data_IF_140967003194
#
_entry.id   IF_140967003194
#
_cell.length_a   1.000
_cell.length_b   1.000
_cell.length_c   1.000
_cell.angle_alpha   90.00
_cell.angle_beta   90.00
_cell.angle_gamma   90.00
#
_symmetry.space_group_name_H-M   'P 1'
#
loop_
_entity.id
_entity.type
_entity.pdbx_description
1 polymer ?
#
# COMPACT_ATOMS: atom_id res chain seq x y z
N UNK A 1 -44.58 21.05 51.53
CA UNK A 1 -44.43 21.78 50.49
C UNK A 1 -43.22 22.92 50.88
N UNK A 2 -42.56 23.15 50.16
CA UNK A 2 -41.10 23.90 50.42
C UNK A 2 -40.21 23.93 48.96
N UNK A 3 -40.22 24.50 48.42
CA UNK A 3 -39.49 24.87 47.02
C UNK A 3 -38.06 25.07 47.36
N UNK A 4 -37.65 24.02 46.55
CA UNK A 4 -35.72 23.64 46.45
C UNK A 4 -35.52 25.07 44.98
N UNK A 5 -34.60 26.03 45.16
CA UNK A 5 -34.15 27.00 45.09
C UNK A 5 -33.26 26.58 43.76
N UNK A 6 -33.56 27.01 42.51
CA UNK A 6 -32.56 26.61 41.56
C UNK A 6 -31.38 27.65 41.13
N UNK A 7 -30.76 27.62 41.73
CA UNK A 7 -29.46 28.48 41.64
C UNK A 7 -27.63 28.17 42.49
N UNK A 8 -27.51 27.36 41.44
CA UNK A 8 -25.80 27.66 41.16
C UNK A 8 -25.52 26.32 40.91
N UNK A 9 -24.94 26.15 39.66
CA UNK A 9 -23.59 25.49 39.33
C UNK A 9 -22.99 26.28 38.31
N UNK A 10 -21.54 26.74 38.95
CA UNK A 10 -20.82 27.44 38.61
C UNK A 10 -19.84 26.27 37.53
N UNK A 11 -19.92 26.22 36.56
CA UNK A 11 -19.21 25.49 35.50
C UNK A 11 -17.96 26.25 35.93
N UNK A 12 -16.56 25.51 36.45
CA UNK A 12 -15.07 25.49 35.73
C UNK A 12 -15.30 25.31 34.39
N UNK A 13 -14.91 25.80 33.56
CA UNK A 13 -14.44 25.45 32.19
C UNK A 13 -12.72 25.61 32.28
N UNK A 14 -11.83 24.37 32.58
CA UNK A 14 -10.95 24.00 32.25
C UNK A 14 -10.16 24.51 30.79
N UNK A 15 -9.87 25.57 30.67
CA UNK A 15 -9.07 25.39 29.18
C UNK A 15 -8.26 25.00 29.04
N UNK A 16 -8.19 23.51 28.55
CA UNK A 16 -7.40 23.24 27.63
C UNK A 16 -6.27 23.52 26.54
N UNK A 17 -5.73 24.63 27.09
CA UNK A 17 -4.55 25.07 25.85
C UNK A 17 -4.29 23.65 25.24
N UNK A 18 -4.63 23.65 23.71
CA UNK A 18 -4.13 22.94 22.87
C UNK A 18 -2.97 23.74 22.59
N UNK A 19 -1.52 23.27 22.52
CA UNK A 19 -0.62 23.73 22.07
C UNK A 19 -0.41 23.61 20.82
N UNK A 20 -0.29 24.27 19.94
CA UNK A 20 -0.54 24.16 18.43
C UNK A 20 1.26 23.22 18.37
N UNK A 21 1.14 21.82 17.66
CA UNK A 21 2.04 21.74 17.21
C UNK A 21 2.86 22.34 16.09
N UNK A 22 4.23 22.96 16.79
CA UNK A 22 4.67 23.76 15.97
C UNK A 22 5.51 23.25 15.00
N UNK A 23 5.11 22.80 13.58
CA UNK A 23 5.58 22.50 12.47
C UNK A 23 7.32 23.23 12.31
N UNK A 24 8.20 21.71 12.95
CA UNK A 24 9.40 22.46 12.87
C UNK A 24 10.08 22.55 11.42
N UNK A 25 10.10 23.74 10.93
CA UNK A 25 10.98 24.09 9.73
C UNK A 25 12.37 23.13 9.58
N UNK A 26 11.67 22.45 8.24
CA UNK A 26 12.19 21.25 8.07
C UNK A 26 14.09 21.51 6.89
N UNK A 27 15.05 21.65 7.74
CA UNK A 27 16.10 21.86 7.54
C UNK A 27 16.50 21.47 5.65
N UNK A 28 16.98 22.48 4.87
CA UNK A 28 17.07 21.62 4.07
C UNK A 28 18.06 20.58 3.50
N UNK A 29 17.38 19.54 2.95
CA UNK A 29 17.86 18.05 2.96
C UNK A 29 17.45 17.48 3.59
N UNK A 30 17.03 17.31 4.73
CA UNK A 30 16.04 16.31 5.63
C UNK A 30 14.68 15.67 5.76
N UNK A 31 14.57 15.06 5.34
CA UNK A 31 12.70 14.52 4.87
C UNK A 31 12.52 14.82 3.24
N UNK A 32 11.13 14.48 2.79
CA UNK A 32 10.49 14.47 1.65
C UNK A 32 10.56 15.68 0.82
N UNK A 33 11.29 15.35 -0.26
CA UNK A 33 11.64 16.18 -1.68
C UNK A 33 10.12 15.85 -2.88
N UNK A 34 9.46 17.03 -3.60
CA UNK A 34 8.98 16.87 -4.60
C UNK A 34 9.75 16.09 -5.56
N UNK A 35 9.34 15.18 -6.81
CA UNK A 35 9.56 14.45 -8.09
C UNK A 35 9.03 14.93 -8.92
N UNK A 36 9.58 14.78 -10.42
CA UNK A 36 8.32 14.46 -11.33
C UNK A 36 6.91 13.56 -10.96
N UNK A 37 5.89 14.44 -11.22
CA UNK A 37 4.67 13.88 -10.85
C UNK A 37 4.27 13.04 -11.75
N UNK A 38 3.62 11.66 -11.55
CA UNK A 38 3.22 10.95 -13.05
C UNK A 38 2.16 11.37 -13.74
N UNK A 39 2.41 11.69 -14.73
CA UNK A 39 1.68 12.29 -16.02
C UNK A 39 0.25 12.14 -15.74
N UNK A 40 -0.56 11.30 -15.21
CA UNK A 40 -2.07 10.97 -14.85
C UNK A 40 -2.25 10.39 -13.25
N UNK A 41 -3.43 11.16 -12.93
CA UNK A 41 -3.76 11.24 -11.10
C UNK A 41 -4.58 9.37 -11.14
N UNK A 42 -4.10 9.06 -10.50
CA UNK A 42 -4.51 7.79 -9.98
C UNK A 42 -4.20 7.29 -8.68
N UNK A 43 -5.16 6.39 -7.88
CA UNK A 43 -5.00 6.21 -6.56
C UNK A 43 -4.92 4.00 -6.64
N UNK A 44 -4.72 3.82 -5.32
CA UNK A 44 -4.48 2.13 -5.63
C UNK A 44 -3.63 2.08 -6.53
N UNK A 45 -2.61 2.04 -6.62
CA UNK A 45 -1.77 1.60 -7.27
C UNK A 45 -0.29 0.92 -6.61
N UNK A 46 0.78 0.08 -7.47
CA UNK A 46 1.08 -0.44 -6.93
C UNK A 46 2.61 -0.29 -8.01
N UNK A 47 3.78 -1.00 -7.66
CA UNK A 47 4.82 -0.22 -8.38
C UNK A 47 5.85 -1.74 -7.84
N UNK A 48 6.77 -2.04 -8.78
CA UNK A 48 8.00 -2.69 -9.20
C UNK A 48 9.05 -1.81 -9.51
N UNK A 49 10.61 -2.40 -9.13
CA UNK A 49 11.66 -1.84 -9.71
C UNK A 49 12.22 -2.98 -10.35
N UNK A 50 12.35 -2.74 -11.87
CA UNK A 50 12.59 -3.15 -12.50
C UNK A 50 13.76 -2.48 -13.47
N UNK A 51 15.23 -3.20 -13.38
CA UNK A 51 15.85 -2.22 -14.01
C UNK A 51 16.96 -0.77 -13.90
N UNK A 52 16.67 -0.71 -12.49
CA UNK A 52 16.52 0.55 -11.66
C UNK A 52 15.67 1.58 -12.37
N UNK A 53 14.86 1.47 -12.97
CA UNK A 53 13.49 2.43 -13.12
C UNK A 53 12.82 1.75 -12.02
N UNK A 54 11.51 2.22 -12.17
CA UNK A 54 10.36 2.05 -11.00
C UNK A 54 9.21 2.12 -11.93
N UNK A 55 8.50 0.73 -12.26
CA UNK A 55 6.97 0.63 -13.16
C UNK A 55 6.01 0.81 -12.11
N UNK A 56 4.90 1.45 -12.48
CA UNK A 56 3.82 1.88 -11.91
C UNK A 56 2.51 1.04 -13.15
N UNK A 57 1.68 0.03 -12.53
CA UNK A 57 0.72 0.21 -13.43
C UNK A 57 -0.99 0.10 -13.07
N UNK A 58 -1.46 0.25 -13.57
CA UNK A 58 -3.55 0.47 -13.52
C UNK A 58 -3.50 1.22 -12.59
N UNK A 59 -4.26 0.93 -11.84
CA UNK A 59 -4.89 2.17 -10.68
C UNK A 59 -6.77 2.63 -10.88
N UNK A 60 -7.09 3.28 -10.02
CA UNK A 60 -7.89 3.51 -9.81
C UNK A 60 -8.23 5.29 -10.13
N UNK A 61 -9.35 5.98 -10.18
CA UNK A 61 -9.69 7.35 -10.00
C UNK A 61 -11.05 7.84 -10.39
N UNK A 62 -11.59 8.29 -10.19
CA UNK A 62 -13.53 8.50 -9.51
C UNK A 62 -13.41 9.94 -10.04
N UNK A 63 -13.09 10.83 -11.27
CA UNK A 63 -14.05 12.06 -11.52
C UNK A 63 -15.06 11.88 -11.31
N UNK A 64 -15.89 13.23 -10.93
CA UNK A 64 -17.08 13.10 -11.30
C UNK A 64 -18.08 12.10 -10.42
N UNK A 65 -17.60 11.48 -9.58
CA UNK A 65 -17.81 9.42 -9.30
C UNK A 65 -18.50 9.03 -9.52
N UNK A 66 -18.00 8.63 -11.19
CA UNK A 66 -17.68 8.03 -12.18
C UNK A 66 -16.19 7.08 -12.00
N UNK A 67 -16.56 5.19 -11.64
CA UNK A 67 -15.12 4.85 -11.58
C UNK A 67 -14.40 4.57 -12.77
N UNK A 68 -13.02 5.15 -13.27
CA UNK A 68 -12.51 4.68 -14.20
C UNK A 68 -11.15 3.81 -13.16
N UNK A 69 -11.28 2.70 -14.30
CA UNK A 69 -10.29 2.04 -14.09
C UNK A 69 -8.76 2.27 -15.18
N UNK A 70 -7.77 2.01 -14.73
CA UNK A 70 -6.61 2.57 -15.82
C UNK A 70 -5.92 1.57 -16.35
N UNK A 71 -5.51 1.10 -17.11
CA UNK A 71 -4.99 0.14 -18.04
C UNK A 71 -3.33 0.68 -18.83
N UNK A 72 -3.08 2.44 -18.12
CA UNK A 72 -1.33 2.69 -18.59
C UNK A 72 -0.32 1.74 -17.65
N UNK A 73 0.54 2.02 -18.16
CA UNK A 73 2.01 2.06 -17.13
C UNK A 73 2.72 2.68 -17.19
N UNK A 74 3.48 3.62 -16.31
CA UNK A 74 4.27 4.26 -16.27
C UNK A 74 5.72 3.76 -15.49
N UNK A 75 6.67 4.40 -16.26
CA UNK A 75 7.71 3.98 -15.88
C UNK A 75 8.40 5.20 -15.61
N UNK A 76 8.95 5.23 -14.27
CA UNK A 76 9.73 6.57 -13.95
C UNK A 76 11.66 6.02 -13.66
N UNK A 77 12.05 7.17 -14.23
CA UNK A 77 13.18 7.41 -14.42
C UNK A 77 13.81 8.11 -13.56
N UNK A 78 14.69 7.58 -12.11
CA UNK A 78 15.27 8.48 -11.10
C UNK A 78 16.72 8.86 -11.33
N UNK A 79 17.24 8.68 -12.16
CA UNK A 79 18.43 9.42 -12.98
C UNK A 79 18.25 10.83 -13.32
N UNK A 80 17.41 10.57 -14.21
CA UNK A 80 16.73 12.08 -14.74
C UNK A 80 15.51 12.31 -14.69
N UNK A 81 14.81 12.36 -13.42
CA UNK A 81 13.36 12.72 -13.11
C UNK A 81 12.44 13.08 -13.78
N UNK A 82 12.05 11.53 -14.50
CA UNK A 82 11.54 11.44 -15.90
C UNK A 82 10.47 10.68 -16.05
N UNK A 83 8.78 10.83 -16.17
CA UNK A 83 8.84 9.77 -16.70
C UNK A 83 8.44 9.13 -18.28
N UNK A 84 8.06 8.13 -18.62
CA UNK A 84 7.73 7.31 -19.84
C UNK A 84 6.61 6.77 -19.80
N UNK A 85 5.70 6.66 -20.81
CA UNK A 85 4.84 5.24 -20.72
C UNK A 85 5.28 4.10 -21.58
N UNK A 86 5.09 3.30 -20.32
CA UNK A 86 5.39 1.73 -20.85
C UNK A 86 3.95 0.73 -21.45
N UNK A 87 4.43 -0.06 -21.98
CA UNK A 87 3.21 -1.42 -22.56
C UNK A 87 1.78 -1.33 -21.47
N UNK A 88 1.03 -1.00 -22.78
CA UNK A 88 -0.81 -0.40 -21.48
C UNK A 88 -0.39 -2.31 -21.22
N UNK A 89 -1.76 -2.74 -20.35
CA UNK A 89 -2.08 -3.65 -19.81
C UNK A 89 -3.23 -4.13 -20.63
N UNK A 90 -3.42 -5.51 -21.00
CA UNK A 90 -3.89 -5.88 -21.82
C UNK A 90 -5.61 -5.84 -21.53
N UNK A 91 -5.76 -5.52 -20.17
CA UNK A 91 -7.15 -5.13 -19.48
C UNK A 91 -6.63 -4.34 -18.29
N UNK A 92 -7.90 -3.58 -17.69
CA UNK A 92 -8.00 -2.77 -17.29
C UNK A 92 -7.88 -2.98 -15.55
N UNK A 93 -6.98 -2.48 -14.86
CA UNK A 93 -7.01 -2.96 -13.50
C UNK A 93 -6.92 -1.71 -12.50
N UNK A 94 -7.57 -2.12 -11.35
CA UNK A 94 -7.24 -1.46 -10.00
C UNK A 94 -6.24 -2.06 -8.97
N UNK A 95 -5.88 -2.13 -7.54
CA UNK A 95 -4.89 -2.99 -7.10
C UNK A 95 -4.61 -3.88 -7.53
N UNK A 96 -3.92 -3.64 -8.81
CA UNK A 96 -3.03 -5.33 -9.60
C UNK A 96 -1.82 -4.88 -8.76
N UNK A 97 -1.25 -6.17 -8.29
CA UNK A 97 0.15 -6.51 -7.86
C UNK A 97 1.09 -6.21 -9.05
N UNK A 98 2.19 -5.60 -8.75
CA UNK A 98 2.83 -5.50 -9.72
C UNK A 98 4.53 -5.55 -9.06
N UNK A 99 4.72 -6.56 -8.94
CA UNK A 99 6.38 -7.24 -8.58
C UNK A 99 7.08 -7.90 -9.94
N UNK A 100 8.62 -7.57 -9.31
CA UNK A 100 9.54 -8.78 -10.36
C UNK A 100 9.24 -10.19 -10.36
N UNK A 101 9.51 -10.82 -11.12
CA UNK A 101 10.05 -12.52 -10.93
C UNK A 101 11.58 -12.60 -11.46
N UNK A 102 12.31 -12.98 -10.61
CA UNK A 102 14.01 -12.95 -11.78
C UNK A 102 14.09 -11.73 -12.36
N UNK A 103 14.10 -10.42 -11.75
CA UNK A 103 13.99 -9.23 -12.55
C UNK A 103 13.04 -9.07 -13.74
N UNK A 104 12.28 -9.51 -13.99
CA UNK A 104 11.10 -9.73 -15.25
C UNK A 104 10.35 -8.87 -14.28
N UNK A 105 9.63 -7.81 -15.03
CA UNK A 105 8.21 -7.02 -14.75
C UNK A 105 6.87 -8.28 -14.57
N UNK A 106 6.02 -8.63 -13.69
CA UNK A 106 4.89 -9.33 -13.40
C UNK A 106 3.77 -8.46 -13.16
N UNK A 107 2.77 -8.44 -14.07
CA UNK A 107 1.49 -7.50 -13.05
C UNK A 107 0.33 -9.20 -12.55
N UNK A 108 -0.14 -9.49 -11.97
CA UNK A 108 -1.25 -10.17 -11.56
C UNK A 108 -2.49 -9.28 -10.67
N UNK A 109 -3.38 -9.96 -11.03
CA UNK A 109 -4.80 -10.22 -9.91
C UNK A 109 -5.00 -8.98 -10.11
N UNK A 110 -5.75 -8.11 -9.36
CA UNK A 110 -6.09 -7.07 -8.96
C UNK A 110 -7.66 -6.62 -9.03
N UNK A 111 -8.63 -5.84 -9.35
CA UNK A 111 -9.96 -5.56 -9.76
C UNK A 111 -10.11 -5.24 -11.10
N UNK A 112 -11.14 -5.78 -12.04
CA UNK A 112 -11.41 -5.42 -13.23
C UNK A 112 -12.55 -4.83 -13.31
N UNK A 113 -13.08 -4.53 -14.43
CA UNK A 113 -14.40 -4.54 -15.15
C UNK A 113 -14.93 -5.55 -15.94
N UNK A 114 -15.93 -6.06 -15.18
CA UNK A 114 -16.41 -6.81 -15.80
C UNK A 114 -18.38 -7.08 -15.98
N UNK A 115 -19.00 -7.81 -16.52
CA UNK A 115 -20.58 -7.46 -16.67
C UNK A 115 -20.35 -7.96 -14.97
N UNK A 116 -20.18 -8.42 -13.91
CA UNK A 116 -20.34 -8.21 -12.80
C UNK A 116 -20.25 -6.97 -11.81
N UNK A 117 -18.92 -6.30 -12.48
CA UNK A 117 -18.98 -4.66 -11.69
C UNK A 117 -17.52 -4.25 -11.56
N UNK A 118 -17.35 -3.04 -11.22
CA UNK A 118 -16.05 -2.40 -11.30
C UNK A 118 -15.07 -3.50 -9.90
N UNK A 119 -15.41 -4.11 -9.34
CA UNK A 119 -14.80 -4.48 -8.10
C UNK A 119 -14.75 -6.27 -8.28
N UNK A 120 -15.00 -6.87 -9.36
CA UNK A 120 -14.32 -8.33 -9.71
C UNK A 120 -13.02 -8.43 -9.74
N UNK A 121 -12.61 -9.23 -8.79
CA UNK A 121 -11.28 -9.81 -8.23
C UNK A 121 -10.86 -10.58 -9.64
N UNK A 122 -10.03 -10.70 -10.54
CA UNK A 122 -9.11 -11.16 -11.31
C UNK A 122 -8.05 -12.23 -11.21
N UNK A 123 -7.96 -13.48 -11.76
CA UNK A 123 -6.65 -13.89 -11.75
C UNK A 123 -5.86 -14.01 -12.68
N UNK A 124 -5.77 -13.45 -13.91
CA UNK A 124 -4.94 -12.98 -14.72
C UNK A 124 -3.12 -12.66 -14.07
N UNK A 125 -2.43 -13.05 -14.67
CA UNK A 125 -1.20 -12.86 -15.06
C UNK A 125 -0.24 -12.60 -15.89
N UNK A 126 0.25 -11.57 -15.92
CA UNK A 126 1.10 -10.81 -17.10
C UNK A 126 2.60 -10.89 -16.58
N UNK A 127 3.62 -11.43 -17.81
CA UNK A 127 4.58 -10.83 -17.93
C UNK A 127 5.05 -10.21 -19.00
N UNK A 128 6.51 -9.42 -18.70
CA UNK A 128 6.93 -8.58 -19.64
C UNK A 128 8.10 -9.26 -20.22
N UNK A 129 8.06 -9.17 -21.85
CA UNK A 129 8.59 -9.78 -22.55
C UNK A 129 8.93 -8.59 -23.45
N UNK A 130 10.54 -8.06 -23.62
CA UNK A 130 10.41 -7.21 -24.26
C UNK A 130 9.48 -5.92 -23.47
N UNK A 131 8.99 -5.12 -25.06
CA UNK A 131 7.46 -4.29 -24.88
C UNK A 131 6.67 -4.85 -24.90
N UNK A 132 6.52 -6.06 -24.81
CA UNK A 132 5.08 -6.56 -24.53
C UNK A 132 4.59 -7.07 -23.21
N UNK A 133 3.41 -7.57 -23.23
CA UNK A 133 2.99 -8.26 -21.62
C UNK A 133 2.47 -9.53 -21.97
N UNK A 134 3.07 -10.59 -22.42
CA UNK A 134 2.86 -11.97 -22.24
C UNK A 134 1.85 -12.89 -21.13
N UNK A 135 0.67 -13.10 -21.31
CA UNK A 135 -0.03 -13.86 -20.36
C UNK A 135 0.56 -15.16 -19.71
N UNK A 136 0.78 -15.19 -18.18
CA UNK A 136 1.56 -17.19 -17.61
C UNK A 136 0.68 -17.05 -16.78
N UNK A 137 0.35 -18.02 -16.12
CA UNK A 137 0.17 -19.19 -15.83
C UNK A 137 -0.85 -18.00 -14.50
N UNK A 138 -2.42 -18.18 -14.52
CA UNK A 138 -3.22 -17.31 -13.65
C UNK A 138 -2.79 -17.66 -12.51
N UNK A 139 -3.65 -17.20 -11.20
CA UNK A 139 -3.66 -17.28 -9.45
C UNK A 139 -4.11 -18.47 -10.21
N UNK A 140 -4.02 -18.98 -8.94
CA UNK A 140 -5.11 -20.32 -8.52
C UNK A 140 -6.50 -19.71 -7.90
N UNK A 141 -6.81 -18.57 -7.31
CA UNK A 141 -7.78 -18.07 -7.21
C UNK A 141 -7.61 -16.59 -7.37
N UNK A 142 -8.66 -15.66 -7.64
CA UNK A 142 -8.89 -13.95 -7.54
C UNK A 142 -8.72 -13.66 -6.18
N UNK A 143 -7.74 -12.89 -6.28
CA UNK A 143 -6.75 -12.05 -5.37
C UNK A 143 -6.63 -10.48 -5.53
N UNK A 144 -7.16 -9.78 -4.55
CA UNK A 144 -6.48 -8.19 -4.87
C UNK A 144 -6.09 -7.49 -4.06
N UNK A 145 -5.80 -6.32 -3.51
CA UNK A 145 -5.52 -5.65 -2.87
C UNK A 145 -4.16 -6.24 -1.62
N UNK A 146 -3.47 -7.57 -2.41
CA UNK A 146 -2.70 -7.90 -2.00
C UNK A 146 -0.94 -7.60 -1.79
N UNK A 147 -0.03 -8.12 -0.98
CA UNK A 147 1.20 -7.75 -0.76
C UNK A 147 1.96 -8.68 -2.20
N UNK A 148 2.89 -7.95 -2.82
CA UNK A 148 3.68 -8.51 -4.03
C UNK A 148 4.78 -8.10 -3.81
N UNK A 149 5.89 -9.00 -3.53
CA UNK A 149 7.26 -8.74 -4.00
C UNK A 149 8.10 -9.95 -4.25
N UNK A 150 9.54 -9.35 -4.87
CA UNK A 150 10.25 -9.93 -5.87
C UNK A 150 11.31 -11.29 -3.94
N UNK A 151 10.93 -12.10 -3.71
CA UNK A 151 11.73 -12.99 -2.79
C UNK A 151 12.82 -14.31 -3.19
N UNK A 152 14.11 -14.04 -3.62
CA UNK A 152 14.84 -14.86 -3.94
C UNK A 152 14.75 -15.25 -5.45
N UNK A 153 14.39 -14.07 -6.72
CA UNK A 153 13.84 -14.34 -7.57
C UNK A 153 12.25 -15.22 -8.28
N UNK A 154 11.56 -15.01 -6.75
CA UNK A 154 10.22 -15.78 -6.98
C UNK A 154 9.50 -14.35 -6.71
N UNK A 155 8.01 -14.47 -7.37
CA UNK A 155 7.03 -13.25 -7.12
C UNK A 155 6.47 -13.96 -5.97
N UNK A 156 6.24 -13.36 -4.66
CA UNK A 156 5.33 -13.97 -3.47
C UNK A 156 4.21 -12.95 -3.56
N UNK A 157 3.08 -13.30 -3.52
CA UNK A 157 1.55 -13.18 -3.30
C UNK A 157 1.00 -13.32 -1.66
N UNK A 158 0.83 -12.19 -1.15
CA UNK A 158 0.60 -12.36 0.80
C UNK A 158 -0.58 -11.45 0.79
N UNK A 159 -1.26 -12.32 1.77
CA UNK A 159 -2.50 -11.62 2.27
C UNK A 159 -3.96 -11.23 1.00
N UNK A 160 -4.26 -10.25 1.30
CA UNK A 160 -5.32 -9.49 0.50
C UNK A 160 -6.82 -9.44 0.37
N UNK A 161 -7.57 -9.75 -0.53
CA UNK A 161 -8.79 -10.11 -0.12
C UNK A 161 -9.57 -10.76 -1.98
N UNK A 162 -10.13 -11.68 -1.46
CA UNK A 162 -11.03 -12.37 -2.41
C UNK A 162 -12.54 -12.76 -2.51
N UNK A 163 -13.39 -13.25 -3.62
CA UNK A 163 -14.55 -13.90 -3.48
C UNK A 163 -14.64 -14.88 -2.25
N UNK A 164 -15.37 -15.24 -1.62
CA UNK A 164 -15.40 -16.62 -0.81
C UNK A 164 -16.49 -17.63 -1.09
N UNK A 165 -17.64 -16.95 -1.75
CA UNK A 165 -18.71 -17.22 -2.45
C UNK A 165 -18.55 -17.15 -3.96
N UNK A 166 -19.77 -17.22 -4.72
CA UNK A 166 -20.25 -17.23 -6.01
C UNK A 166 -20.18 -16.03 -6.57
N UNK A 167 -20.21 -14.69 -5.36
CA UNK A 167 -20.73 -13.02 -5.85
C UNK A 167 -18.86 -13.22 -6.43
N UNK A 168 -18.51 -12.02 -6.84
CA UNK A 168 -17.75 -11.25 -7.07
C UNK A 168 -17.58 -10.12 -8.37
N UNK A 169 -18.64 -9.25 -7.47
CA UNK A 169 -19.20 -7.92 -8.43
C UNK A 169 -18.87 -6.86 -7.68
N UNK A 170 -19.09 -6.89 -6.53
CA UNK A 170 -19.02 -5.62 -5.46
C UNK A 170 -17.97 -5.55 -4.74
N UNK A 171 -17.41 -4.76 -3.47
CA UNK A 171 -16.42 -4.46 -2.40
C UNK A 171 -16.81 -5.41 -1.62
N UNK A 172 -18.00 -5.44 -1.65
CA UNK A 172 -18.61 -6.35 -0.06
C UNK A 172 -18.89 -7.84 -0.49
N UNK A 173 -18.30 -8.18 -1.71
CA UNK A 173 -18.41 -9.21 -1.75
C UNK A 173 -17.18 -10.75 -1.85
N UNK A 174 -15.70 -9.24 -1.68
CA UNK A 174 -14.65 -9.79 -1.52
C UNK A 174 -14.32 -9.89 0.05
N UNK A 175 -13.62 -10.74 0.76
CA UNK A 175 -13.00 -11.30 1.81
C UNK A 175 -11.89 -10.78 2.16
N UNK A 176 -11.25 -10.43 3.50
CA UNK A 176 -9.92 -10.58 4.08
C UNK A 176 -8.79 -12.33 3.60
N UNK A 177 -7.62 -12.36 2.90
CA UNK A 177 -7.39 -13.70 2.91
C UNK A 177 -5.89 -13.65 3.99
N UNK A 178 -5.60 -14.83 4.03
CA UNK A 178 -3.98 -14.77 4.37
C UNK A 178 -3.58 -15.43 3.67
N UNK A 179 -3.67 -16.30 2.41
CA UNK A 179 -3.29 -16.68 1.49
C UNK A 179 -1.66 -16.26 1.14
N UNK A 180 -0.70 -17.62 0.77
CA UNK A 180 0.49 -16.81 0.36
C UNK A 180 1.08 -18.09 -0.57
N UNK A 181 1.27 -17.11 -1.82
CA UNK A 181 1.50 -17.70 -3.42
C UNK A 181 2.73 -17.42 -3.13
N UNK A 182 3.95 -18.13 -4.11
CA UNK A 182 4.90 -17.63 -4.81
C UNK A 182 5.01 -18.52 -6.04
N UNK A 183 5.59 -17.58 -7.06
CA UNK A 183 5.36 -18.04 -8.66
C UNK A 183 6.71 -18.26 -9.09
N UNK A 184 6.67 -19.85 -9.59
CA UNK A 184 8.03 -20.66 -10.29
C UNK A 184 7.73 -20.02 -11.63
N UNK A 185 8.84 -19.31 -12.17
CA UNK A 185 9.00 -18.72 -13.72
C UNK A 185 9.28 -19.71 -14.24
N UNK A 186 10.14 -21.01 -13.95
CA UNK A 186 10.26 -22.03 -14.83
C UNK A 186 9.29 -23.24 -15.32
N UNK A 187 8.84 -23.31 -13.74
CA UNK A 187 7.42 -24.19 -14.01
C UNK A 187 6.48 -23.36 -14.79
N UNK A 188 6.24 -22.48 -14.92
CA UNK A 188 4.77 -21.50 -15.25
C UNK A 188 4.08 -21.73 -13.87
N UNK A 189 3.90 -22.04 -12.58
CA UNK A 189 2.96 -22.15 -11.79
C UNK A 189 3.15 -21.17 -10.36
N UNK A 190 2.12 -21.38 -10.04
CA UNK A 190 2.08 -20.96 -8.51
C UNK A 190 1.82 -21.54 -7.42
N UNK A 191 3.05 -22.18 -6.05
CA UNK A 191 3.20 -23.16 -5.07
C UNK A 191 2.29 -22.14 -3.88
N UNK A 192 1.47 -22.98 -3.36
CA UNK A 192 1.25 -22.17 -1.75
C UNK A 192 2.54 -22.32 -0.91
N UNK A 193 2.62 -21.86 0.02
CA UNK A 193 3.63 -21.34 0.95
C UNK A 193 2.86 -20.96 2.04
N UNK A 194 3.67 -21.25 3.38
CA UNK A 194 3.22 -21.27 4.31
C UNK A 194 1.64 -19.62 4.56
N UNK A 195 0.77 -20.08 4.47
CA UNK A 195 0.04 -18.75 4.85
C UNK A 195 0.03 -17.96 6.14
N UNK A 196 0.35 -16.20 6.19
CA UNK A 196 0.28 -14.99 7.06
C UNK A 196 -0.47 -15.14 8.62
N UNK A 197 -0.35 -15.24 8.90
CA UNK A 197 -0.01 -14.68 11.06
C UNK A 197 -1.74 -14.06 10.43
N UNK A 198 -2.04 -13.66 9.74
CA UNK A 198 -3.34 -12.54 9.88
C UNK A 198 -4.03 -12.38 8.48
N UNK A 199 -5.63 -12.87 8.32
CA UNK A 199 -6.00 -12.09 7.37
C UNK A 199 -6.05 -10.80 7.23
N UNK A 200 -5.54 -10.30 6.00
CA UNK A 200 -5.72 -8.20 6.04
C UNK A 200 -5.42 -8.36 5.02
N UNK A 201 -5.94 -7.15 4.81
CA UNK A 201 -6.09 -6.32 2.81
C UNK A 201 -5.75 -5.38 3.12
N UNK A 202 -4.85 -4.76 1.44
CA UNK A 202 -4.08 -3.31 1.80
C UNK A 202 -2.97 -3.41 2.46
N UNK A 203 -2.24 -4.32 2.88
CA UNK A 203 -1.04 -4.30 3.61
C UNK A 203 0.06 -3.81 2.69
N UNK A 204 1.19 -3.42 3.42
CA UNK A 204 2.89 -3.23 2.33
C UNK A 204 3.52 -3.78 3.04
N UNK A 205 4.15 -4.22 1.81
CA UNK A 205 5.44 -5.09 1.50
C UNK A 205 6.60 -4.35 1.50
N UNK A 206 7.93 -5.60 1.56
CA UNK A 206 9.18 -4.96 1.25
C UNK A 206 10.01 -6.08 1.43
N UNK A 207 10.79 -6.68 0.71
CA UNK A 207 12.12 -7.73 1.01
C UNK A 207 13.24 -7.09 1.94
N UNK A 208 13.50 -7.54 2.71
CA UNK A 208 14.81 -7.07 3.89
C UNK A 208 15.76 -8.10 4.31
N UNK A 209 17.04 -7.88 3.59
CA UNK A 209 17.93 -8.92 4.36
C UNK A 209 17.43 -10.73 4.26
N UNK A 210 17.00 -11.00 2.67
CA UNK A 210 16.40 -11.92 2.42
C UNK A 210 15.18 -12.67 2.90
N UNK A 211 14.31 -11.51 3.39
CA UNK A 211 13.14 -11.73 4.41
C UNK A 211 11.85 -11.16 3.94
N UNK A 212 10.95 -11.34 3.52
CA UNK A 212 9.97 -11.19 3.18
C UNK A 212 8.95 -10.26 4.35
N UNK A 213 8.88 -8.56 4.56
CA UNK A 213 7.95 -7.90 5.53
C UNK A 213 6.63 -7.97 5.44
N UNK A 214 5.40 -8.18 5.95
CA UNK A 214 4.08 -7.35 5.79
C UNK A 214 3.87 -6.78 7.18
N UNK A 215 3.63 -5.28 6.64
CA UNK A 215 3.08 -4.19 7.80
C UNK A 215 1.47 -3.50 7.39
N UNK A 216 1.34 -3.00 8.60
CA UNK A 216 -0.33 -2.61 8.14
C UNK A 216 -1.30 -2.93 8.03
N UNK A 217 -1.93 -2.82 7.26
CA UNK A 217 -3.30 -3.07 6.52
C UNK A 217 -4.85 -2.70 7.38
N UNK A 218 -5.17 -3.59 6.67
CA UNK A 218 -6.85 -3.32 7.40
C UNK A 218 -7.76 -4.76 7.65
N UNK A 219 -8.62 -5.25 8.29
CA UNK A 219 -9.83 -5.85 7.64
C UNK A 219 -11.04 -5.33 7.65
N UNK A 220 -11.76 -6.14 6.76
CA UNK A 220 -13.46 -5.74 5.97
C UNK A 220 -14.03 -5.32 7.72
N UNK A 221 -13.53 -5.96 8.44
CA UNK A 221 -14.59 -6.03 9.99
C UNK A 221 -13.88 -5.09 11.35
N UNK A 222 -13.07 -4.82 11.03
CA UNK A 222 -11.83 -4.92 11.98
C UNK A 222 -10.87 -3.18 12.01
N UNK A 223 -11.20 -3.08 10.90
CA UNK A 223 -9.82 -1.41 10.63
C UNK A 223 -9.03 -1.62 10.55
N UNK A 224 -8.21 -0.93 10.71
CA UNK A 224 -6.61 -0.67 10.87
C UNK A 224 -5.44 -1.40 11.56
N UNK A 225 -4.74 -2.17 11.38
CA UNK A 225 -3.66 -2.76 12.29
C UNK A 225 -2.46 -2.07 12.07
N UNK A 226 -1.61 -2.08 12.88
CA UNK A 226 -0.49 -1.97 13.01
C UNK A 226 0.94 -3.29 12.83
N UNK A 227 0.45 -4.28 12.99
CA UNK A 227 1.08 -5.08 12.88
C UNK A 227 2.22 -5.55 11.78
N UNK A 228 3.17 -6.27 12.11
CA UNK A 228 4.34 -6.26 11.62
C UNK A 228 4.57 -8.01 11.21
N UNK A 229 5.14 -8.68 10.34
CA UNK A 229 5.05 -9.93 10.13
C UNK A 229 6.25 -10.30 9.42
N UNK A 230 6.95 -11.15 9.89
CA UNK A 230 8.42 -11.52 8.72
C UNK A 230 8.05 -13.05 8.39
N UNK A 231 8.35 -13.30 6.91
CA UNK A 231 8.51 -14.19 6.43
C UNK A 231 9.78 -14.61 6.23
N UNK A 232 10.28 -15.76 6.92
CA UNK A 232 11.98 -16.61 6.53
C UNK A 232 11.77 -17.82 5.70
N UNK A 233 11.93 -17.50 4.07
CA UNK A 233 12.10 -18.46 3.35
C UNK A 233 12.19 -19.75 3.91
N UNK A 234 13.70 -19.77 4.15
CA UNK A 234 14.65 -21.12 4.54
C UNK A 234 13.96 -21.69 5.32
N UNK A 235 13.01 -20.97 6.40
CA UNK A 235 12.03 -22.56 7.70
C UNK A 235 11.27 -22.41 7.10
N UNK A 236 10.15 -21.42 6.24
CA UNK A 236 8.52 -21.70 5.66
C UNK A 236 7.83 -21.07 7.00
N UNK A 237 7.94 -20.05 7.74
CA UNK A 237 7.93 -19.77 8.82
C UNK A 237 7.33 -17.92 8.73
N UNK A 238 6.69 -17.91 9.77
CA UNK A 238 6.27 -16.38 10.03
C UNK A 238 7.11 -15.95 11.56
N UNK A 239 7.08 -15.13 11.42
CA UNK A 239 7.41 -14.51 13.18
C UNK A 239 6.81 -12.85 12.97
N UNK A 240 6.27 -12.65 14.27
CA UNK A 240 5.20 -11.23 14.50
C UNK A 240 6.14 -10.76 15.12
N UNK A 241 6.38 -9.28 15.10
CA UNK A 241 7.40 -8.15 15.57
C UNK A 241 6.47 -7.18 15.70
N UNK A 242 7.66 -6.20 16.52
CA UNK A 242 7.03 -4.63 16.84
C UNK A 242 6.23 -4.00 15.98
N UNK A 243 4.89 -3.97 16.18
CA UNK A 243 3.80 -3.11 15.18
C UNK A 243 3.95 -1.63 15.24
N UNK A 244 3.32 -0.95 13.68
CA UNK A 244 3.27 0.66 13.32
C UNK A 244 2.88 0.88 14.71
N UNK A 245 3.62 1.70 15.61
CA UNK A 245 2.77 3.00 16.50
C UNK A 245 1.69 3.12 16.10
N UNK A 246 0.63 3.57 16.59
CA UNK A 246 -0.20 4.21 16.52
C UNK A 246 -0.38 6.01 16.20
N UNK A 247 -0.81 6.96 15.43
CA UNK A 247 -0.84 8.09 15.00
C UNK A 247 -0.68 8.92 16.72
N UNK A 248 0.24 9.83 16.56
CA UNK A 248 0.04 10.77 17.96
C UNK A 248 -0.86 11.90 17.84
N UNK A 249 -0.84 11.92 16.31
CA UNK A 249 -1.87 13.18 15.97
C UNK A 249 -3.41 12.95 16.48
N UNK A 250 -3.93 11.49 15.58
CA UNK A 250 -4.90 10.95 16.06
C UNK A 250 -5.41 9.68 16.72
N UNK A 251 -4.63 9.07 17.61
CA UNK A 251 -4.89 7.78 18.19
C UNK A 251 -5.34 6.71 17.19
N UNK A 252 -5.12 6.82 15.89
CA UNK A 252 -5.98 5.98 15.16
C UNK A 252 -4.59 4.94 14.72
N UNK A 253 -4.70 3.73 14.75
CA UNK A 253 -3.92 3.09 14.17
C UNK A 253 -3.75 2.91 12.11
N UNK A 254 -2.52 3.23 11.59
CA UNK A 254 -2.39 2.92 10.31
C UNK A 254 -3.29 1.79 9.81
N UNK A 255 -4.55 2.30 8.65
CA UNK A 255 -5.35 1.62 7.88
C UNK A 255 -4.68 0.53 6.95
N UNK A 256 -5.88 0.65 6.00
CA UNK A 256 -5.04 0.38 4.37
C UNK A 256 -4.46 1.34 3.59
N UNK A 257 -3.93 0.88 2.53
CA UNK A 257 -3.26 1.83 1.37
C UNK A 257 -1.98 2.59 1.66
N UNK A 258 -1.47 2.09 3.09
CA UNK A 258 -0.18 2.56 3.48
C UNK A 258 0.51 2.06 2.28
N UNK A 259 1.72 2.59 2.25
CA UNK A 259 3.49 2.06 1.43
C UNK A 259 4.07 1.82 2.55
N UNK A 260 5.56 1.31 1.94
CA UNK A 260 6.44 0.15 2.53
C UNK A 260 7.65 0.02 1.29
N UNK A 261 8.98 0.39 1.53
CA UNK A 261 9.84 0.28 0.94
C UNK A 261 11.32 0.14 1.86
N UNK A 262 12.71 -0.75 1.27
CA UNK A 262 13.12 -1.17 2.69
C UNK A 262 14.19 -0.38 1.99
N UNK A 263 15.33 0.09 2.73
CA UNK A 263 16.35 1.13 2.57
C UNK A 263 17.20 1.21 3.42
N UNK A 264 18.89 1.42 3.42
CA UNK A 264 19.58 1.58 3.97
C UNK A 264 19.39 0.37 5.63
N UNK A 265 19.20 -0.44 5.15
CA UNK A 265 18.65 -1.77 5.79
C UNK A 265 17.79 -1.88 6.88
N UNK A 266 16.74 -0.87 6.95
CA UNK A 266 15.27 -0.47 7.51
C UNK A 266 14.51 -0.25 6.58
N UNK A 267 13.05 -0.66 7.13
CA UNK A 267 11.69 -0.73 6.52
C UNK A 267 11.21 0.92 6.52
N UNK A 268 10.80 1.36 5.64
CA UNK A 268 10.22 2.85 5.65
C UNK A 268 8.84 2.65 5.41
N UNK A 269 7.94 2.88 6.34
CA UNK A 269 6.48 2.83 5.81
C UNK A 269 5.54 4.08 5.87
N UNK A 270 5.09 4.51 5.25
CA UNK A 270 4.19 5.30 5.41
C UNK A 270 2.31 5.88 4.58
N UNK A 271 1.89 7.03 4.77
CA UNK A 271 0.59 6.92 4.63
C UNK A 271 -0.30 6.11 4.75
N UNK A 272 -1.51 5.75 4.23
CA UNK A 272 -2.47 5.57 4.87
C UNK A 272 -3.51 5.79 4.78
N UNK A 273 -4.93 5.45 5.03
CA UNK A 273 -5.62 6.53 5.28
C UNK A 273 -6.66 5.31 7.07
N UNK A 274 -7.41 6.55 8.03
CA UNK A 274 -7.67 5.67 8.84
C UNK A 274 -9.61 6.56 8.65
N UNK A 275 -10.50 5.49 9.24
CA UNK A 275 -12.32 5.86 9.32
C UNK A 275 -12.42 5.92 10.71
N UNK A 276 -13.10 6.54 10.77
CA UNK A 276 -13.79 6.73 12.48
C UNK A 276 -15.39 7.45 12.44
N UNK A 277 -16.24 6.65 13.51
CA UNK A 277 -17.62 7.85 13.17
C UNK A 277 -17.43 8.80 13.12
N UNK A 278 -18.19 9.02 12.09
CA UNK A 278 -18.14 11.00 11.62
C UNK A 278 -17.22 11.16 10.59
N UNK A 279 -15.91 10.72 10.60
CA UNK A 279 -15.37 11.13 9.14
C UNK A 279 -14.12 10.16 9.24
N UNK A 280 -13.02 10.50 8.48
CA UNK A 280 -11.64 9.60 8.42
C UNK A 280 -11.07 10.71 8.23
N UNK A 281 -9.70 10.16 7.46
CA UNK A 281 -8.11 11.30 7.07
C UNK A 281 -7.21 10.07 6.46
N UNK A 282 -6.10 10.50 5.91
CA UNK A 282 -4.83 10.00 5.62
C UNK A 282 -3.90 10.64 6.73
N UNK A 283 -3.18 9.59 6.58
CA UNK A 283 -1.97 9.59 7.43
C UNK A 283 -0.66 10.62 6.43
N UNK A 284 -0.14 11.43 7.37
CA UNK A 284 0.96 12.20 7.21
C UNK A 284 2.30 11.40 7.65
N UNK A 285 2.35 10.28 8.51
CA UNK A 285 3.15 9.71 9.62
C UNK A 285 4.21 8.34 8.49
N UNK A 286 5.53 8.76 8.66
CA UNK A 286 6.66 8.32 8.24
C UNK A 286 6.82 7.88 9.66
N UNK A 287 7.07 6.43 9.02
CA UNK A 287 7.84 5.10 10.59
C UNK A 287 8.83 4.70 9.83
N UNK A 288 9.98 4.71 10.82
CA UNK A 288 11.09 3.78 10.11
C UNK A 288 11.55 2.67 11.09
N UNK A 289 11.62 1.57 10.76
CA UNK A 289 11.96 0.31 11.89
C UNK A 289 13.49 -0.14 11.70
N UNK A 290 13.49 -0.49 12.47
CA UNK A 290 14.93 -1.21 12.71
C UNK A 290 14.96 -2.64 13.30
N UNK A 291 15.27 -3.51 12.45
CA UNK A 291 15.20 -4.84 12.30
C UNK A 291 15.85 -5.69 13.33
N UNK A 292 16.83 -4.72 13.96
CA UNK A 292 18.03 -5.69 14.74
C UNK A 292 17.83 -4.83 16.18
N UNK A 293 16.77 -3.68 16.75
CA UNK A 293 16.05 -3.39 17.64
C UNK A 293 14.69 -3.72 17.99
N UNK A 294 13.82 -4.46 16.70
CA UNK A 294 12.92 -4.42 16.61
C UNK A 294 11.86 -3.51 17.30
N UNK A 295 12.13 -2.30 16.94
CA UNK A 295 11.86 -0.91 17.59
C UNK A 295 11.16 0.00 15.70
N UNK A 296 10.61 0.70 16.11
CA UNK A 296 9.74 2.04 14.72
C UNK A 296 10.20 3.30 15.90
N UNK A 297 10.68 3.67 14.81
CA UNK A 297 11.01 5.18 15.36
C UNK A 297 10.35 6.50 14.18
N UNK A 298 9.63 6.99 14.46
CA UNK A 298 9.51 8.13 13.82
C UNK A 298 10.36 9.32 12.68
N UNK A 299 9.91 9.04 11.55
CA UNK A 299 10.82 10.01 10.40
C UNK A 299 10.10 11.11 9.92
N UNK A 300 10.67 11.92 8.78
CA UNK A 300 10.21 13.27 8.46
C UNK A 300 8.56 12.77 8.08
N UNK A 301 7.37 13.71 7.96
CA UNK A 301 6.26 13.28 7.69
C UNK A 301 6.13 13.70 6.70
N UNK A 302 5.54 12.77 5.10
CA UNK A 302 4.99 13.32 3.77
C UNK A 302 4.67 15.01 4.04
N UNK A 303 5.07 15.46 2.73
CA UNK A 303 4.34 16.84 2.42
C UNK A 303 3.34 16.52 1.74
N UNK A 304 2.45 15.87 1.18
CA UNK A 304 1.56 15.44 0.95
C UNK A 304 0.75 13.51 1.53
N UNK A 305 0.18 13.97 2.41
CA UNK A 305 -0.75 13.12 2.87
C UNK A 305 -1.60 12.18 2.20
N UNK A 306 -1.60 10.94 1.94
CA UNK A 306 -2.14 10.13 0.97
C UNK A 306 -2.06 8.77 1.16
N UNK A 307 -3.22 8.20 0.67
CA UNK A 307 -3.27 6.55 0.81
C UNK A 307 -3.19 5.89 -0.99
N UNK A 308 -3.47 4.65 -0.93
CA UNK A 308 -3.75 4.06 -1.68
C UNK A 308 -2.45 4.05 -3.43
N UNK A 309 -1.33 4.92 -2.45
CA UNK A 309 0.01 4.95 -3.10
C UNK A 309 0.79 3.98 -3.50
N UNK A 310 1.90 3.62 -4.03
CA UNK A 310 2.72 2.87 -4.54
C UNK A 310 4.14 3.63 -3.81
N UNK A 311 5.25 2.69 -3.53
CA UNK A 311 6.64 2.37 -2.64
C UNK A 311 7.26 1.84 -3.74
N UNK A 312 8.64 2.57 -3.77
CA UNK A 312 9.68 1.66 -4.23
C UNK A 312 11.27 2.41 -3.47
N UNK A 313 11.98 1.23 -3.40
CA UNK A 313 13.36 2.20 -3.30
C UNK A 313 14.33 2.27 -4.32
N UNK A 314 15.12 3.00 -4.81
CA UNK A 314 16.12 3.08 -5.59
C UNK A 314 17.45 3.35 -5.43
N UNK A 315 18.70 2.89 -4.78
CA UNK A 315 19.87 3.38 -4.45
C UNK A 315 19.81 4.06 -3.15
N UNK A 316 18.97 3.49 -2.47
CA UNK A 316 18.74 4.00 -0.91
C UNK A 316 17.93 5.27 -0.87
N UNK A 317 17.34 5.35 -1.62
CA UNK A 317 16.35 6.20 -1.85
C UNK A 317 14.69 5.46 -1.95
N UNK A 318 14.24 6.30 -1.65
CA UNK A 318 12.61 6.09 -0.96
C UNK A 318 11.53 6.69 -1.69
N UNK A 319 10.74 6.23 -2.76
CA UNK A 319 10.12 6.95 -3.45
C UNK A 319 8.59 6.42 -2.76
N UNK A 320 7.49 7.81 -2.87
CA UNK A 320 5.67 7.21 -2.73
C UNK A 320 5.54 8.40 -3.77
N UNK A 321 4.96 7.11 -4.29
CA UNK A 321 4.23 7.61 -5.71
C UNK A 321 2.88 7.39 -5.44
N UNK A 322 1.65 8.71 -6.28
CA UNK A 322 0.27 8.71 -6.67
C UNK A 322 -0.51 8.46 -5.12
N UNK A 323 -1.75 8.10 -5.80
CA UNK A 323 -2.04 8.07 -4.02
C UNK A 323 -3.30 9.29 -4.14
N UNK A 324 -4.46 8.85 -3.18
CA UNK A 324 -5.56 9.86 -3.15
C UNK A 324 -5.22 10.56 -2.00
N UNK A 325 -5.78 11.53 -1.36
CA UNK A 325 -5.26 12.61 -0.70
C UNK A 325 -6.24 12.89 0.32
N UNK A 326 -7.33 11.89 0.24
CA UNK A 326 -8.60 12.34 1.15
C UNK A 326 -9.12 10.28 1.11
N UNK A 327 -9.62 10.03 2.28
CA UNK A 327 -10.44 9.01 2.28
C UNK A 327 -10.88 8.09 1.10
N UNK A 328 -11.30 6.66 0.80
CA UNK A 328 -11.59 6.61 -0.28
C UNK A 328 -11.19 6.74 -1.13
N UNK A 329 -12.44 6.61 -2.42
CA UNK A 329 -11.75 6.63 -3.66
C UNK A 329 -11.91 8.76 -4.33
N UNK A 330 -11.49 9.19 -3.61
CA UNK A 330 -11.27 10.97 -3.58
C UNK A 330 -10.13 11.25 -3.79
N UNK A 331 -9.97 12.23 -4.99
CA UNK A 331 -8.87 13.10 -5.10
C UNK A 331 -7.37 12.04 -5.25
N UNK A 332 -7.44 11.22 -6.40
CA UNK A 332 -6.48 10.73 -7.16
C UNK A 332 -5.59 11.51 -7.58
N UNK A 333 -4.23 11.54 -7.00
CA UNK A 333 -3.00 12.58 -7.53
C UNK A 333 -1.89 11.78 -8.60
N UNK A 334 -1.30 12.37 -9.36
CA UNK A 334 -0.04 12.11 -9.76
C UNK A 334 1.60 12.48 -8.75
N UNK A 335 1.27 12.86 -7.50
CA UNK A 335 2.40 13.60 -6.86
C UNK A 335 3.23 12.35 -6.37
N UNK A 336 4.87 12.30 -7.01
CA UNK A 336 5.82 11.64 -6.43
C UNK A 336 6.53 12.86 -5.19
N UNK A 337 7.09 12.12 -4.50
CA UNK A 337 7.77 12.32 -3.42
C UNK A 337 9.15 11.23 -2.94
N UNK A 338 10.21 11.49 -2.52
CA UNK A 338 11.47 11.21 -1.95
C UNK A 338 12.06 11.23 -1.08
N UNK A 339 12.71 10.13 -0.38
CA UNK A 339 13.45 9.93 1.17
C UNK A 339 14.28 9.33 1.05
N UNK A 340 15.39 9.80 1.31
CA UNK A 340 16.92 9.37 1.90
C UNK A 340 16.62 9.22 3.38
N UNK A 341 16.65 8.05 4.24
CA UNK A 341 16.36 7.79 5.25
C UNK A 341 17.25 7.92 6.33
#
# INVERSE_FOLDING_TARGET
>A
MTRIDRRAFLAAATASATLPFAARAQEPGVGWVSKASLPWAVQEIYCAVSNGRIVTAGGLRRPARVTEIEDRTGIYDPATDAWSEGPRLPSHRHHPMVVTCGGALMIVGGYGRSDAGDWTAMTDAWMADGEALSTVAPLPRPLSESVGVDLGGRAHLVTGRRPLGAANGQWNDQSDVADHWAYDRDADRWQTMRPAPMARNSAAGAVLDGALWVAGGRTVTGGGTGRLDRYDPAGDRWDTLAPIPASPATGQQVGGGLAMAAAGGKLVAFGGEWFAPGGGGVFAETWIYDPKADHWTAGPPMRTPRHGLAAAAVDGTVYAIAGGEVVSGGRAGGVVEALVP
#
